data_IF_818865943220
#
_entry.id   IF_818865943220
#
_cell.length_a   1.000
_cell.length_b   1.000
_cell.length_c   1.000
_cell.angle_alpha   90.00
_cell.angle_beta   90.00
_cell.angle_gamma   90.00
#
_symmetry.space_group_name_H-M   'P 1'
#
loop_
_entity.id
_entity.type
_entity.pdbx_description
1 polymer ?
#
# COMPACT_ATOMS: atom_id res chain seq x y z
N UNK A 1 -0.55 2.48 -9.46
CA UNK A 1 -1.74 2.48 -10.09
C UNK A 1 -1.50 0.82 -10.55
N UNK A 2 -2.01 0.02 -10.24
CA UNK A 2 -1.83 -1.97 -10.28
C UNK A 2 -2.83 -2.29 -11.10
N UNK A 3 -2.16 -3.21 -12.36
CA UNK A 3 -2.93 -4.25 -13.17
C UNK A 3 -2.62 -5.05 -13.24
N UNK A 4 -2.92 -6.21 -13.55
CA UNK A 4 -3.14 -7.91 -13.05
C UNK A 4 -3.50 -8.00 -14.85
N UNK A 5 -2.36 -9.02 -15.36
CA UNK A 5 -2.45 -9.34 -16.56
C UNK A 5 -4.06 -10.78 -16.50
N UNK A 6 -4.39 -10.80 -17.61
CA UNK A 6 -5.13 -12.45 -17.86
C UNK A 6 -4.62 -13.76 -18.26
N UNK A 7 -4.32 -14.23 -17.46
CA UNK A 7 -4.19 -15.76 -17.52
C UNK A 7 -4.13 -16.49 -18.62
N UNK A 8 -4.07 -16.68 -19.45
CA UNK A 8 -4.26 -17.46 -21.27
C UNK A 8 -3.81 -18.79 -20.90
N UNK A 9 -4.94 -19.53 -20.03
CA UNK A 9 -5.10 -20.70 -19.70
C UNK A 9 -5.64 -21.62 -20.91
N UNK A 10 -5.03 -22.31 -21.92
CA UNK A 10 -5.01 -23.41 -22.61
C UNK A 10 -5.79 -24.53 -22.12
N UNK A 11 -6.09 -24.97 -20.83
CA UNK A 11 -6.64 -26.34 -20.54
C UNK A 11 -7.95 -26.03 -19.71
N UNK A 12 -8.64 -25.41 -19.39
CA UNK A 12 -9.30 -25.64 -18.15
C UNK A 12 -10.40 -24.75 -18.99
N UNK A 13 -11.27 -25.54 -19.29
CA UNK A 13 -13.08 -24.53 -19.83
C UNK A 13 -13.60 -24.90 -18.35
N UNK A 14 -14.51 -22.99 -18.13
CA UNK A 14 -14.65 -22.78 -16.69
C UNK A 14 -14.02 -21.91 -15.61
N UNK A 15 -13.45 -21.21 -15.87
CA UNK A 15 -12.63 -20.33 -15.28
C UNK A 15 -12.17 -18.78 -16.04
N UNK A 16 -13.06 -17.97 -16.42
CA UNK A 16 -12.99 -17.01 -16.95
C UNK A 16 -11.98 -16.07 -15.83
N UNK A 17 -10.65 -16.08 -16.30
CA UNK A 17 -9.29 -15.17 -15.84
C UNK A 17 -9.52 -13.73 -16.36
N UNK A 18 -10.65 -13.18 -15.56
CA UNK A 18 -10.68 -11.13 -15.96
C UNK A 18 -9.58 -10.67 -15.43
N UNK A 19 -9.31 -9.73 -16.47
CA UNK A 19 -8.07 -8.55 -15.78
C UNK A 19 -8.66 -7.95 -14.80
N UNK A 20 -7.49 -6.51 -14.19
CA UNK A 20 -7.95 -6.78 -13.11
C UNK A 20 -6.90 -5.05 -13.23
N UNK A 21 -7.92 -4.09 -12.66
CA UNK A 21 -7.16 -3.06 -12.44
C UNK A 21 -7.18 -2.44 -11.12
N UNK A 22 -6.34 -1.98 -10.44
CA UNK A 22 -6.40 -1.34 -9.09
C UNK A 22 -6.13 -0.16 -8.80
N UNK A 23 -6.04 0.83 -8.13
CA UNK A 23 -6.00 2.43 -7.41
C UNK A 23 -5.76 2.10 -5.67
N UNK A 24 -4.52 1.96 -5.60
CA UNK A 24 -3.89 2.00 -3.88
C UNK A 24 -3.86 3.46 -3.58
N UNK A 25 -4.95 4.43 -2.55
CA UNK A 25 -4.56 6.02 -2.52
C UNK A 25 -4.18 5.35 -0.99
N UNK A 26 -2.90 6.57 -0.75
CA UNK A 26 -2.43 6.70 0.84
C UNK A 26 -3.26 7.38 1.82
N UNK A 27 -3.95 6.87 2.94
CA UNK A 27 -4.92 6.48 3.70
C UNK A 27 -4.92 8.35 4.42
N UNK A 28 -3.99 9.20 3.81
CA UNK A 28 -3.93 10.59 4.24
C UNK A 28 -5.03 11.64 3.45
N UNK A 29 -4.75 11.09 2.26
CA UNK A 29 -5.42 11.71 0.97
C UNK A 29 -6.75 11.69 1.31
N UNK A 30 -8.03 12.57 1.17
CA UNK A 30 -9.13 13.05 0.70
C UNK A 30 -9.53 12.80 -0.98
N UNK A 31 -10.22 11.09 -0.82
CA UNK A 31 -10.12 10.77 -2.18
C UNK A 31 -12.20 10.33 -2.50
N UNK A 32 -12.46 10.55 -3.33
CA UNK A 32 -14.22 9.70 -3.36
C UNK A 32 -13.92 8.76 -4.82
N UNK A 33 -14.37 7.65 -4.72
CA UNK A 33 -14.49 6.73 -5.79
C UNK A 33 -15.38 7.39 -7.34
N UNK A 34 -14.96 7.33 -8.14
CA UNK A 34 -15.58 7.95 -9.32
C UNK A 34 -16.52 6.96 -10.24
N UNK A 35 -17.36 6.82 -10.24
CA UNK A 35 -18.66 5.97 -10.81
C UNK A 35 -19.10 6.22 -12.19
N UNK A 36 -19.63 6.96 -12.59
CA UNK A 36 -19.55 7.85 -13.60
C UNK A 36 -18.71 7.51 -14.86
N UNK A 37 -18.03 6.38 -14.76
CA UNK A 37 -16.69 6.01 -15.45
C UNK A 37 -17.51 4.78 -16.54
N UNK A 38 -16.98 5.40 -18.00
CA UNK A 38 -17.07 3.98 -18.97
C UNK A 38 -16.48 2.66 -18.56
N UNK A 39 -16.85 1.72 -18.68
CA UNK A 39 -15.81 -0.06 -18.05
C UNK A 39 -16.54 -0.64 -18.93
N UNK A 40 -15.65 -1.81 -20.05
CA UNK A 40 -16.18 -2.33 -20.73
C UNK A 40 -15.45 -3.70 -20.39
N UNK A 41 -15.77 -4.66 -19.81
CA UNK A 41 -14.64 -5.90 -19.50
C UNK A 41 -14.52 -6.91 -20.46
N UNK A 42 -15.16 -6.60 -21.61
CA UNK A 42 -14.55 -7.58 -22.90
C UNK A 42 -13.65 -6.34 -23.51
N UNK A 43 -13.85 -5.36 -23.35
CA UNK A 43 -12.14 -4.36 -24.25
C UNK A 43 -11.69 -3.62 -23.70
N UNK A 44 -12.78 -2.69 -22.57
CA UNK A 44 -11.54 -1.79 -21.86
C UNK A 44 -12.08 -1.63 -19.95
N UNK A 45 -10.67 -2.25 -19.31
CA UNK A 45 -11.08 -1.97 -18.18
C UNK A 45 -10.72 -0.95 -17.14
N UNK A 46 -11.30 -0.16 -16.50
CA UNK A 46 -11.43 0.85 -16.19
C UNK A 46 -11.90 1.46 -14.83
N UNK A 47 -11.07 1.92 -13.93
CA UNK A 47 -11.16 2.16 -12.50
C UNK A 47 -10.90 4.00 -12.48
N UNK A 48 -11.24 4.98 -11.66
CA UNK A 48 -11.00 5.64 -11.16
C UNK A 48 -11.49 6.72 -10.22
N UNK A 49 -10.63 7.61 -9.17
CA UNK A 49 -10.70 8.11 -7.74
C UNK A 49 -11.12 9.84 -8.30
N UNK A 50 -11.65 10.87 -7.65
CA UNK A 50 -11.14 11.88 -7.28
C UNK A 50 -10.23 12.50 -6.42
N UNK A 51 -9.42 13.30 -6.40
CA UNK A 51 -8.50 13.72 -4.88
C UNK A 51 -8.69 15.13 -4.65
N UNK A 52 -9.21 15.58 -3.81
CA UNK A 52 -9.73 17.14 -3.15
C UNK A 52 -8.29 17.64 -3.55
N UNK A 53 -8.05 19.05 -3.90
CA UNK A 53 -7.05 19.78 -3.89
C UNK A 53 -7.45 21.07 -2.90
N UNK A 54 -6.58 21.82 -2.08
CA UNK A 54 -6.73 22.63 -1.70
C UNK A 54 -7.43 24.07 -2.23
N UNK A 55 -7.30 24.00 -3.54
CA UNK A 55 -8.55 25.12 -3.86
C UNK A 55 -10.16 24.41 -4.08
N UNK A 56 -10.17 23.93 -3.37
CA UNK A 56 -11.68 22.76 -3.41
C UNK A 56 -12.08 22.20 -5.16
N UNK A 57 -10.92 22.43 -5.62
CA UNK A 57 -11.23 21.72 -7.11
C UNK A 57 -10.70 20.03 -7.09
N UNK A 58 -10.63 19.61 -7.83
CA UNK A 58 -10.46 18.39 -7.59
C UNK A 58 -9.81 17.26 -8.94
N UNK A 59 -8.86 16.36 -8.46
CA UNK A 59 -7.88 15.84 -9.66
C UNK A 59 -8.50 14.26 -9.84
N UNK A 60 -9.01 14.05 -11.44
CA UNK A 60 -9.24 12.71 -11.33
C UNK A 60 -8.49 11.78 -11.42
N UNK A 61 -8.24 10.84 -11.51
CA UNK A 61 -7.15 9.88 -11.52
C UNK A 61 -7.87 8.17 -12.01
N UNK A 62 -7.07 8.20 -13.36
CA UNK A 62 -8.16 6.90 -14.06
C UNK A 62 -6.98 5.97 -14.35
N UNK A 63 -7.34 4.39 -13.75
CA UNK A 63 -6.48 3.12 -14.48
C UNK A 63 -7.02 2.36 -15.51
N UNK A 64 -6.67 2.09 -16.42
CA UNK A 64 -7.02 1.73 -17.52
C UNK A 64 -6.20 0.73 -18.04
N UNK A 65 -6.81 -0.81 -18.34
CA UNK A 65 -6.17 -1.70 -18.84
C UNK A 65 -7.26 -2.31 -20.10
N UNK A 66 -6.52 -1.92 -21.37
CA UNK A 66 -7.10 -2.54 -22.32
C UNK A 66 -6.91 -3.93 -22.73
N UNK A 67 -7.96 -4.66 -22.97
CA UNK A 67 -7.42 -6.15 -23.11
C UNK A 67 -7.01 -6.49 -24.58
N UNK A 68 -5.65 -7.15 -24.63
CA UNK A 68 -4.85 -7.86 -25.51
C UNK A 68 -5.56 -8.08 -26.44
N UNK A 69 -5.42 -8.14 -28.02
CA UNK A 69 -6.47 -8.81 -28.94
C UNK A 69 -7.82 -8.45 -29.32
N UNK A 70 -8.18 -7.43 -28.77
CA UNK A 70 -9.43 -7.50 -28.69
C UNK A 70 -9.86 -6.33 -28.98
N UNK A 71 -10.97 -5.64 -30.19
CA UNK A 71 -11.29 -4.43 -30.45
C UNK A 71 -11.42 -3.41 -29.58
N UNK A 72 -10.78 -2.44 -29.54
CA UNK A 72 -11.67 -0.99 -28.69
C UNK A 72 -11.70 -0.23 -29.91
N UNK A 73 -13.49 0.13 -30.22
CA UNK A 73 -13.70 0.85 -31.16
C UNK A 73 -13.50 2.42 -30.83
N UNK A 74 -13.36 3.63 -31.89
CA UNK A 74 -13.48 4.70 -31.35
C UNK A 74 -14.89 5.19 -30.65
N UNK A 75 -15.81 4.66 -30.77
CA UNK A 75 -17.09 4.66 -29.75
C UNK A 75 -16.84 4.37 -28.35
N UNK A 76 -16.44 3.84 -28.12
CA UNK A 76 -15.55 3.15 -26.66
C UNK A 76 -14.42 4.04 -26.15
N UNK A 77 -13.86 4.57 -26.98
CA UNK A 77 -12.74 5.80 -26.74
C UNK A 77 -13.58 6.73 -26.08
N UNK A 78 -14.53 7.53 -27.57
CA UNK A 78 -15.25 8.07 -26.91
C UNK A 78 -16.29 8.34 -26.02
N UNK A 79 -17.35 6.78 -25.46
CA UNK A 79 -17.77 6.92 -24.15
C UNK A 79 -16.75 6.86 -22.79
N UNK A 80 -15.61 6.47 -22.53
CA UNK A 80 -14.72 6.78 -22.03
C UNK A 80 -14.50 7.94 -21.39
N UNK A 81 -13.70 8.88 -22.14
CA UNK A 81 -13.38 10.46 -22.16
C UNK A 81 -14.18 11.21 -22.21
N UNK A 82 -15.68 10.69 -22.93
CA UNK A 82 -16.95 11.70 -22.24
C UNK A 82 -17.20 11.56 -21.49
N UNK A 83 -17.13 10.56 -20.53
CA UNK A 83 -17.24 9.63 -18.71
C UNK A 83 -16.72 11.01 -18.31
N UNK A 84 -15.38 10.99 -18.15
CA UNK A 84 -14.84 12.39 -17.36
C UNK A 84 -14.95 13.74 -18.04
N UNK A 85 -15.16 13.93 -18.58
CA UNK A 85 -15.07 15.55 -19.14
C UNK A 85 -15.25 16.51 -18.42
N UNK A 86 -16.18 16.49 -17.83
CA UNK A 86 -16.52 17.20 -16.50
C UNK A 86 -15.79 18.30 -15.14
N UNK A 87 -14.79 16.83 -15.16
CA UNK A 87 -13.85 16.86 -14.49
C UNK A 87 -12.55 17.91 -15.09
N UNK A 88 -11.85 19.03 -14.46
CA UNK A 88 -10.79 20.11 -15.05
C UNK A 88 -9.29 19.50 -15.21
N UNK A 89 -8.63 18.69 -14.02
CA UNK A 89 -7.80 17.99 -14.02
C UNK A 89 -8.05 16.79 -13.87
N UNK A 90 -6.69 16.06 -14.89
CA UNK A 90 -7.18 14.57 -15.46
C UNK A 90 -5.36 13.53 -15.27
N UNK A 91 -5.84 12.47 -14.63
CA UNK A 91 -4.25 11.91 -14.92
C UNK A 91 -5.00 10.51 -15.32
N UNK A 92 -4.47 9.81 -16.31
CA UNK A 92 -5.00 8.47 -17.02
C UNK A 92 -3.94 7.85 -17.14
N UNK A 93 -3.56 6.67 -16.48
CA UNK A 93 -2.98 6.12 -17.49
C UNK A 93 -3.11 4.62 -17.09
N UNK A 94 -2.35 3.62 -17.60
CA UNK A 94 -2.40 2.12 -17.23
C UNK A 94 -1.92 1.15 -18.43
N UNK A 95 -2.30 0.08 -18.95
CA UNK A 95 -1.94 -0.52 -20.07
C UNK A 95 -2.68 -0.39 -21.39
N UNK A 96 -2.34 0.21 -22.60
CA UNK A 96 -3.30 0.40 -23.59
C UNK A 96 -3.21 -0.70 -24.17
N UNK A 97 -1.88 -1.78 -24.65
CA UNK A 97 -2.06 -2.45 -25.29
C UNK A 97 -2.23 -1.77 -27.01
N UNK A 98 -1.75 -0.65 -26.95
CA UNK A 98 -1.75 0.32 -28.10
C UNK A 98 -0.73 1.01 -28.90
N UNK A 99 -0.24 0.73 -30.07
CA UNK A 99 1.04 1.00 -30.62
C UNK A 99 0.58 2.25 -31.31
N UNK A 100 1.53 3.11 -31.49
CA UNK A 100 2.20 4.67 -31.89
C UNK A 100 3.26 4.94 -31.71
N UNK A 101 3.90 5.53 -33.10
CA UNK A 101 5.39 6.26 -33.24
C UNK A 101 5.07 7.31 -32.24
N UNK A 102 4.04 8.02 -31.76
CA UNK A 102 4.10 9.39 -31.06
C UNK A 102 4.61 8.76 -29.43
N UNK A 103 3.87 8.17 -28.78
CA UNK A 103 5.03 7.58 -27.51
C UNK A 103 5.91 6.24 -27.67
N UNK A 104 6.59 6.59 -28.75
CA UNK A 104 7.91 4.96 -28.54
C UNK A 104 7.84 3.97 -29.20
N UNK A 105 6.54 3.61 -29.71
CA UNK A 105 6.13 2.15 -30.21
C UNK A 105 6.66 2.12 -31.65
N UNK A 106 7.59 1.07 -31.89
CA UNK A 106 8.17 0.96 -33.50
C UNK A 106 7.14 0.88 -34.75
N UNK A 107 5.61 0.99 -34.29
CA UNK A 107 4.52 0.73 -35.78
C UNK A 107 3.97 1.77 -34.99
N UNK A 108 2.38 1.80 -35.83
CA UNK A 108 1.00 2.37 -35.60
C UNK A 108 0.11 1.13 -36.08
N UNK A 109 -0.75 1.22 -35.22
CA UNK A 109 -1.79 0.38 -34.94
C UNK A 109 -3.28 1.35 -35.09
N UNK A 110 -3.92 0.23 -35.69
CA UNK A 110 -5.70 0.85 -35.99
C UNK A 110 -6.24 1.91 -34.54
N UNK A 111 -6.28 0.97 -33.15
CA UNK A 111 -6.54 1.49 -31.93
C UNK A 111 -5.82 2.35 -31.43
N UNK A 112 -4.14 2.66 -31.79
CA UNK A 112 -3.41 3.60 -31.23
C UNK A 112 -3.50 5.19 -32.10
N UNK A 113 -3.88 4.48 -33.10
CA UNK A 113 -4.68 5.94 -34.49
C UNK A 113 -6.28 6.38 -33.38
N UNK A 114 -7.07 5.29 -33.55
CA UNK A 114 -8.42 6.41 -32.57
C UNK A 114 -8.31 6.98 -31.22
N UNK A 115 -7.22 6.38 -30.72
CA UNK A 115 -7.01 6.60 -29.25
C UNK A 115 -5.99 8.32 -29.52
N UNK A 116 -5.01 8.26 -30.50
CA UNK A 116 -4.52 9.83 -30.86
C UNK A 116 -5.43 10.73 -31.43
N UNK A 117 -6.50 10.42 -31.59
CA UNK A 117 -7.89 11.30 -32.91
C UNK A 117 -8.28 11.54 -31.45
N UNK A 118 -8.55 10.92 -30.56
CA UNK A 118 -9.22 11.47 -29.23
C UNK A 118 -8.67 12.16 -28.54
N UNK A 119 -7.56 11.86 -28.11
CA UNK A 119 -6.71 12.79 -26.65
C UNK A 119 -6.39 14.27 -27.83
N UNK A 120 -6.41 14.26 -29.33
CA UNK A 120 -6.66 15.55 -29.66
C UNK A 120 -7.37 16.12 -29.64
N UNK A 121 -8.88 15.58 -29.79
CA UNK A 121 -9.80 16.31 -29.60
C UNK A 121 -10.32 16.50 -28.27
N UNK A 122 -10.12 16.39 -27.26
CA UNK A 122 -9.81 16.26 -25.72
C UNK A 122 -8.85 17.57 -25.51
N UNK A 123 -8.13 18.30 -26.10
CA UNK A 123 -7.07 18.50 -25.57
C UNK A 123 -6.37 17.86 -24.58
N UNK A 124 -6.01 16.74 -24.32
CA UNK A 124 -5.70 16.36 -23.60
C UNK A 124 -3.77 15.98 -23.89
N UNK A 125 -2.87 15.52 -23.07
CA UNK A 125 -1.10 15.57 -23.86
C UNK A 125 -1.06 14.20 -23.45
N UNK A 126 -0.06 13.49 -23.82
CA UNK A 126 0.73 12.15 -23.16
C UNK A 126 2.11 12.80 -23.21
N UNK A 127 2.09 12.47 -21.77
CA UNK A 127 3.81 12.31 -20.94
C UNK A 127 4.72 11.26 -21.41
N UNK A 128 4.66 10.23 -21.75
CA UNK A 128 6.01 9.41 -22.33
C UNK A 128 6.44 9.39 -23.39
N UNK A 129 8.09 9.97 -23.02
CA UNK A 129 8.90 10.92 -23.31
C UNK A 129 9.58 9.55 -24.87
N UNK A 130 8.63 8.66 -25.33
CA UNK A 130 9.37 7.37 -26.08
C UNK A 130 10.06 6.20 -25.92
N UNK A 131 10.83 6.46 -24.23
CA UNK A 131 10.59 5.06 -23.32
C UNK A 131 10.07 3.81 -23.69
N UNK A 132 10.57 2.87 -23.72
CA UNK A 132 9.95 1.53 -23.84
C UNK A 132 9.42 0.67 -22.36
N UNK A 133 7.97 0.74 -22.15
CA UNK A 133 7.53 0.23 -21.08
C UNK A 133 7.25 -1.27 -20.77
N UNK A 134 7.22 -2.06 -22.17
CA UNK A 134 7.03 -3.18 -21.76
C UNK A 134 8.24 -3.94 -22.36
N UNK A 135 9.03 -4.91 -22.21
CA UNK A 135 10.01 -6.19 -22.42
C UNK A 135 9.63 -6.92 -22.38
N UNK A 136 9.46 -8.32 -23.66
CA UNK A 136 9.13 -9.99 -23.77
C UNK A 136 10.47 -10.46 -24.23
N UNK A 137 11.02 -11.60 -23.40
CA UNK A 137 11.61 -12.61 -24.38
C UNK A 137 11.03 -13.18 -25.04
N UNK A 138 11.32 -13.64 -26.37
CA UNK A 138 10.63 -14.12 -27.48
C UNK A 138 11.69 -15.28 -28.38
N UNK A 139 11.82 -16.04 -28.78
CA UNK A 139 12.64 -17.05 -29.51
C UNK A 139 14.41 -16.66 -28.91
N UNK A 140 14.97 -16.27 -27.20
CA UNK A 140 15.74 -16.07 -26.85
C UNK A 140 16.36 -13.87 -27.17
N UNK A 141 15.37 -13.65 -27.94
CA UNK A 141 15.41 -12.43 -28.38
C UNK A 141 14.65 -11.31 -27.77
N UNK A 142 15.29 -10.55 -27.26
CA UNK A 142 14.51 -9.53 -26.22
C UNK A 142 13.45 -8.60 -26.99
N UNK A 143 11.73 -8.07 -27.16
CA UNK A 143 11.11 -8.10 -28.08
C UNK A 143 10.68 -6.45 -26.97
N UNK A 144 10.64 -5.42 -27.47
CA UNK A 144 10.30 -3.69 -26.33
C UNK A 144 9.22 -3.50 -27.22
N UNK A 145 8.29 -3.15 -26.62
CA UNK A 145 7.01 -1.84 -26.64
C UNK A 145 7.06 -0.69 -25.41
N UNK A 146 6.64 0.31 -25.95
CA UNK A 146 5.48 1.50 -25.70
C UNK A 146 4.28 1.25 -25.49
N UNK A 147 3.86 0.73 -24.72
CA UNK A 147 1.65 0.25 -24.62
C UNK A 147 1.46 0.77 -22.99
N UNK A 148 2.43 1.21 -21.73
CA UNK A 148 1.60 2.14 -21.08
C UNK A 148 2.01 2.86 -21.24
N UNK A 149 0.85 3.94 -21.03
CA UNK A 149 0.51 5.35 -21.38
C UNK A 149 0.46 6.30 -20.10
N UNK A 150 1.10 7.01 -20.37
CA UNK A 150 0.24 8.73 -19.02
C UNK A 150 -0.37 9.65 -20.06
N UNK A 151 -1.42 10.01 -19.75
CA UNK A 151 -2.69 11.25 -20.25
C UNK A 151 -2.74 12.40 -18.99
N UNK A 152 -2.40 13.48 -19.52
CA UNK A 152 -3.07 14.29 -18.62
C UNK A 152 -3.66 15.73 -19.47
N UNK A 153 -4.37 16.20 -18.44
CA UNK A 153 -5.24 17.70 -19.23
C UNK A 153 -3.95 18.39 -19.45
N UNK A 154 -3.92 19.43 -20.10
CA UNK A 154 -3.67 20.16 -20.69
C UNK A 154 -3.00 21.45 -19.58
N UNK A 155 -3.55 21.62 -18.85
CA UNK A 155 -3.31 22.49 -17.93
C UNK A 155 -2.27 21.59 -16.69
N UNK A 156 -1.87 20.52 -16.19
CA UNK A 156 -1.42 19.23 -15.31
C UNK A 156 -0.46 19.62 -16.24
N UNK A 157 0.72 19.41 -17.86
CA UNK A 157 1.73 19.12 -18.61
C UNK A 157 2.83 20.11 -17.92
N UNK A 158 3.11 21.23 -17.49
CA UNK A 158 3.90 22.04 -17.11
C UNK A 158 3.96 21.67 -15.90
N UNK A 159 2.83 20.66 -14.80
CA UNK A 159 3.41 20.87 -13.29
C UNK A 159 3.85 19.27 -13.35
N UNK A 160 4.32 18.57 -14.42
CA UNK A 160 4.00 16.93 -14.52
C UNK A 160 5.68 16.84 -14.68
N UNK A 161 6.01 15.39 -13.92
CA UNK A 161 7.28 14.82 -14.48
C UNK A 161 6.94 13.32 -14.85
N UNK A 162 7.61 12.56 -15.59
CA UNK A 162 7.15 11.29 -15.89
C UNK A 162 8.61 10.67 -16.47
N UNK A 163 8.70 9.20 -15.92
CA UNK A 163 10.35 9.03 -16.25
C UNK A 163 9.64 7.42 -15.99
N UNK A 164 10.29 6.44 -16.36
CA UNK A 164 10.58 4.85 -16.03
C UNK A 164 11.46 4.70 -15.15
N UNK A 165 11.22 3.67 -13.98
CA UNK A 165 11.94 3.44 -12.98
C UNK A 165 13.23 2.54 -13.62
N UNK A 166 14.18 1.88 -13.02
CA UNK A 166 15.27 1.11 -13.52
C UNK A 166 14.53 -0.51 -13.27
N UNK A 167 13.98 -0.25 -12.13
CA UNK A 167 13.32 -1.93 -11.46
C UNK A 167 12.10 -2.39 -11.54
N UNK A 168 11.96 -3.36 -12.11
CA UNK A 168 11.08 -4.18 -13.28
C UNK A 168 9.89 -4.83 -11.95
N UNK A 169 10.10 -5.01 -11.01
CA UNK A 169 9.95 -5.85 -10.00
C UNK A 169 9.28 -6.81 -10.28
N UNK A 170 10.13 -8.07 -11.02
CA UNK A 170 10.24 -9.12 -11.70
C UNK A 170 8.85 -9.22 -12.85
N UNK A 171 8.20 -8.02 -12.96
CA UNK A 171 7.34 -7.76 -13.63
C UNK A 171 8.18 -7.87 -15.79
N UNK A 172 7.38 -8.08 -16.60
CA UNK A 172 7.45 -7.86 -17.96
C UNK A 172 7.16 -5.61 -18.52
N UNK A 173 6.56 -5.67 -17.26
CA UNK A 173 6.66 -4.46 -17.44
C UNK A 173 7.14 -3.33 -16.76
N UNK A 174 7.77 -2.43 -17.25
CA UNK A 174 8.57 -1.39 -16.62
C UNK A 174 7.68 -0.24 -15.90
N UNK A 175 8.06 0.22 -14.37
CA UNK A 175 7.30 1.26 -13.74
C UNK A 175 7.30 2.52 -14.05
N UNK A 176 6.09 2.76 -13.84
CA UNK A 176 6.18 4.18 -14.33
C UNK A 176 5.68 5.07 -12.91
N UNK A 177 6.93 6.45 -12.87
CA UNK A 177 6.59 7.82 -11.82
C UNK A 177 6.31 8.36 -12.45
N UNK A 178 5.19 9.17 -11.89
CA UNK A 178 4.71 10.78 -12.05
C UNK A 178 4.66 11.36 -10.82
N UNK A 179 5.03 12.67 -11.44
CA UNK A 179 4.59 13.89 -10.12
C UNK A 179 4.28 15.04 -10.88
N UNK A 180 3.20 15.48 -9.56
CA UNK A 180 2.26 16.15 -10.19
C UNK A 180 2.17 17.46 -8.68
N UNK A 181 2.76 18.45 -9.62
CA UNK A 181 2.90 19.69 -8.90
C UNK A 181 1.75 20.52 -8.27
N UNK A 182 1.06 20.11 -7.63
CA UNK A 182 -0.39 20.26 -6.56
C UNK A 182 -0.39 20.24 -5.61
N UNK A 183 -1.08 21.31 -5.09
CA UNK A 183 -1.14 21.66 -3.61
C UNK A 183 -2.54 21.03 -3.28
N UNK A 184 -2.77 19.66 -2.67
CA UNK A 184 -3.90 18.26 -2.63
C UNK A 184 -4.00 18.35 -1.11
N UNK A 185 -5.42 18.66 -0.32
CA UNK A 185 -5.57 18.57 0.39
C UNK A 185 -6.08 17.18 1.44
N UNK A 186 -5.40 17.08 2.75
CA UNK A 186 -4.70 16.14 3.72
C UNK A 186 -5.75 16.12 4.56
N UNK A 187 -6.45 15.09 5.17
CA UNK A 187 -6.70 14.65 6.19
C UNK A 187 -5.28 14.37 7.17
N UNK A 188 -5.41 15.57 8.30
CA UNK A 188 -4.57 15.52 9.46
C UNK A 188 -4.90 14.25 10.17
N UNK A 189 -6.14 13.54 10.38
CA UNK A 189 -6.81 12.50 10.85
C UNK A 189 -6.95 11.52 10.20
N UNK A 190 -6.40 11.05 9.55
CA UNK A 190 -5.98 9.46 8.78
C UNK A 190 -6.52 8.42 10.27
N UNK A 191 -7.51 8.10 10.56
CA UNK A 191 -7.14 6.73 11.42
C UNK A 191 -6.69 5.56 10.89
N UNK A 192 -5.48 5.48 11.24
CA UNK A 192 -4.55 4.44 10.98
C UNK A 192 -5.42 2.99 11.71
N UNK A 193 -6.02 2.84 10.77
CA UNK A 193 -7.07 1.20 11.37
C UNK A 193 -5.74 0.06 11.49
N UNK A 194 -4.61 0.61 11.46
CA UNK A 194 -3.24 -0.13 12.50
C UNK A 194 -3.75 -0.31 14.18
N UNK A 195 -4.23 -0.90 14.37
CA UNK A 195 -4.62 -1.81 15.68
C UNK A 195 -3.37 -1.36 16.63
N UNK A 196 -3.15 -0.88 17.50
CA UNK A 196 -2.13 -1.02 19.05
C UNK A 196 -1.70 -2.32 19.44
N UNK A 197 -0.86 -2.82 18.75
CA UNK A 197 -0.56 -4.31 18.58
C UNK A 197 0.56 -4.03 19.90
N UNK A 198 1.09 -3.33 20.13
CA UNK A 198 2.25 -2.89 21.44
C UNK A 198 2.04 -3.30 22.35
N UNK A 199 0.58 -2.89 22.84
CA UNK A 199 0.17 -3.12 23.88
C UNK A 199 -0.49 -4.82 24.19
N UNK A 200 -0.32 -5.77 22.91
CA UNK A 200 -1.02 -7.16 23.20
C UNK A 200 0.15 -7.86 23.08
N UNK A 201 -0.03 -8.44 24.44
CA UNK A 201 0.99 -9.83 24.68
C UNK A 201 0.52 -11.15 23.51
N UNK A 202 1.59 -11.09 22.94
CA UNK A 202 1.31 -12.36 21.61
C UNK A 202 1.34 -13.54 22.44
N UNK A 203 1.65 -14.06 23.00
CA UNK A 203 1.43 -15.53 23.60
C UNK A 203 0.39 -15.78 24.36
N UNK A 204 -0.42 -14.62 25.56
CA UNK A 204 -1.85 -14.86 25.29
C UNK A 204 -2.61 -14.59 24.11
N UNK A 205 -2.53 -14.37 23.49
CA UNK A 205 -2.76 -13.82 21.88
C UNK A 205 -2.83 -15.38 20.93
N UNK A 206 -1.97 -16.05 21.32
CA UNK A 206 -1.92 -17.03 20.43
C UNK A 206 -2.52 -18.24 20.90
N UNK A 207 -2.46 -18.02 22.39
CA UNK A 207 -3.45 -19.48 23.41
C UNK A 207 -4.99 -18.90 23.30
N UNK A 208 -5.48 -17.55 22.76
CA UNK A 208 -7.02 -17.40 22.51
C UNK A 208 -7.28 -17.94 21.67
N UNK A 209 -6.54 -17.53 20.12
CA UNK A 209 -6.84 -18.16 18.83
C UNK A 209 -6.35 -19.39 18.81
N UNK A 210 -5.47 -20.34 19.70
CA UNK A 210 -5.87 -21.78 19.56
C UNK A 210 -7.35 -22.47 19.86
N UNK A 211 -7.81 -21.52 21.47
CA UNK A 211 -8.88 -21.82 22.41
C UNK A 211 -10.16 -21.86 21.35
N UNK A 212 -10.22 -20.53 20.39
CA UNK A 212 -11.51 -19.71 19.73
C UNK A 212 -11.24 -20.84 18.18
N UNK A 213 -9.77 -21.51 17.81
CA UNK A 213 -10.22 -22.38 16.57
C UNK A 213 -10.86 -24.37 17.34
N UNK A 214 -10.06 -24.52 18.87
CA UNK A 214 -10.36 -25.85 19.17
C UNK A 214 -12.04 -25.65 19.60
N UNK A 215 -12.64 -24.72 19.83
CA UNK A 215 -14.09 -24.61 20.24
C UNK A 215 -14.95 -24.13 19.20
N UNK A 216 -14.86 -23.47 18.26
CA UNK A 216 -15.54 -23.01 16.90
C UNK A 216 -15.56 -24.23 15.70
N UNK A 217 -14.24 -24.42 15.88
CA UNK A 217 -14.32 -25.68 14.81
C UNK A 217 -13.48 -26.59 15.31
N UNK A 218 -13.95 -27.56 15.90
CA UNK A 218 -13.30 -28.89 16.15
C UNK A 218 -12.84 -29.62 15.20
N UNK A 219 -11.75 -30.45 15.12
CA UNK A 219 -10.89 -31.44 14.13
C UNK A 219 -12.48 -32.05 13.55
N UNK A 220 -13.41 -32.87 13.84
CA UNK A 220 -14.36 -33.67 13.30
C UNK A 220 -15.06 -32.98 12.42
N UNK A 221 -15.15 -31.27 11.94
CA UNK A 221 -15.45 -30.60 11.33
C UNK A 221 -14.47 -30.44 10.07
N UNK A 222 -13.90 -30.47 10.31
CA UNK A 222 -12.20 -29.76 8.99
C UNK A 222 -12.72 -30.02 7.76
N UNK A 223 -13.58 -31.08 7.45
CA UNK A 223 -13.46 -31.46 5.97
C UNK A 223 -14.73 -30.66 5.67
N UNK A 224 -15.52 -29.97 6.28
CA UNK A 224 -16.53 -28.85 5.83
C UNK A 224 -16.30 -27.75 5.56
N UNK A 225 -15.02 -27.11 6.30
CA UNK A 225 -14.11 -26.41 6.05
C UNK A 225 -13.37 -26.00 5.32
N UNK A 226 -12.55 -27.02 5.35
CA UNK A 226 -11.73 -27.64 3.15
C UNK A 226 -12.69 -27.47 2.21
N UNK A 227 -13.98 -27.21 2.25
CA UNK A 227 -14.47 -27.36 0.68
C UNK A 227 -15.25 -26.19 0.87
N UNK A 228 -14.47 -24.91 1.70
CA UNK A 228 -15.44 -23.79 1.27
C UNK A 228 -14.77 -23.27 0.68
N UNK A 229 -15.32 -21.69 -0.35
CA UNK A 229 -14.90 -21.30 -0.95
C UNK A 229 -13.21 -19.93 -0.32
N UNK A 230 -12.58 -19.78 -1.14
CA UNK A 230 -11.18 -19.18 -0.72
C UNK A 230 -11.48 -17.53 0.29
N UNK A 231 -12.37 -17.02 -0.26
CA UNK A 231 -13.17 -15.79 0.65
C UNK A 231 -13.48 -15.77 1.84
N UNK A 232 -14.78 -16.57 1.90
CA UNK A 232 -15.26 -17.42 3.39
C UNK A 232 -13.90 -17.88 4.32
N UNK A 233 -13.06 -18.92 3.86
CA UNK A 233 -12.08 -18.94 4.69
C UNK A 233 -11.23 -17.85 5.26
N UNK A 234 -10.97 -16.86 4.29
CA UNK A 234 -10.59 -15.57 4.78
C UNK A 234 -10.87 -14.85 5.78
N UNK A 235 -12.22 -14.58 5.36
CA UNK A 235 -13.08 -14.05 6.32
C UNK A 235 -13.55 -14.40 7.96
N UNK A 236 -13.61 -16.17 8.11
CA UNK A 236 -13.33 -16.67 9.22
C UNK A 236 -12.04 -16.49 9.75
N UNK A 237 -10.79 -16.93 9.31
CA UNK A 237 -9.78 -16.56 9.64
C UNK A 237 -9.31 -14.87 10.43
N UNK A 238 -10.06 -13.65 9.62
CA UNK A 238 -9.76 -12.40 10.03
C UNK A 238 -10.36 -12.30 10.78
N UNK A 239 -12.00 -13.05 11.07
CA UNK A 239 -12.69 -12.78 12.61
C UNK A 239 -11.92 -13.11 13.68
N UNK A 240 -11.67 -14.62 13.70
CA UNK A 240 -11.25 -14.92 14.39
C UNK A 240 -9.58 -14.06 15.14
N UNK A 241 -9.07 -13.72 14.04
CA UNK A 241 -7.92 -12.67 14.59
C UNK A 241 -8.37 -11.57 14.88
N UNK A 242 -9.30 -10.72 14.61
CA UNK A 242 -10.13 -9.04 15.13
C UNK A 242 -10.45 -9.39 16.62
N UNK A 243 -11.39 -10.64 16.42
CA UNK A 243 -11.92 -11.39 18.02
C UNK A 243 -11.21 -11.22 18.97
N UNK A 244 -9.98 -12.04 18.84
CA UNK A 244 -9.10 -12.25 19.89
C UNK A 244 -7.90 -10.75 20.19
N UNK A 245 -8.03 -10.38 19.21
CA UNK A 245 -6.87 -8.78 19.17
C UNK A 245 -8.39 -8.08 19.85
N UNK A 246 -9.67 -7.86 19.76
CA UNK A 246 -9.95 -6.93 20.71
C UNK A 246 -10.45 -7.28 21.36
N UNK A 247 -10.35 -8.31 21.96
CA UNK A 247 -10.31 -9.30 23.50
C UNK A 247 -9.35 -8.75 24.38
N UNK A 248 -8.36 -8.75 23.48
CA UNK A 248 -6.64 -8.79 24.51
C UNK A 248 -6.27 -7.24 24.67
N UNK A 249 -7.11 -6.23 23.90
CA UNK A 249 -6.70 -4.72 23.92
C UNK A 249 -7.03 -4.28 24.93
N UNK A 250 -6.45 -3.39 25.74
CA UNK A 250 -6.92 -3.00 26.95
C UNK A 250 -8.03 -2.04 27.02
N UNK A 251 -8.81 -2.29 27.35
CA UNK A 251 -10.32 -1.37 27.27
C UNK A 251 -10.06 -0.21 28.24
N UNK A 252 -9.99 1.04 27.25
CA UNK A 252 -10.46 2.35 27.57
C UNK A 252 -10.73 2.66 28.96
N UNK A 253 -9.86 3.02 29.97
CA UNK A 253 -10.64 3.67 31.01
C UNK A 253 -11.65 4.53 31.01
N UNK A 254 -13.20 3.83 32.07
CA UNK A 254 -13.98 4.76 31.88
C UNK A 254 -13.71 5.74 32.67
N UNK A 255 -13.63 6.96 32.05
CA UNK A 255 -13.56 8.34 33.03
C UNK A 255 -14.57 8.42 33.93
N UNK A 256 -14.19 8.55 35.34
CA UNK A 256 -14.84 8.61 36.45
C UNK A 256 -16.21 9.98 35.81
N UNK A 257 -16.36 10.14 35.09
CA UNK A 257 -17.22 11.63 34.99
C UNK A 257 -18.34 11.14 34.38
N UNK A 258 -19.30 10.57 34.01
CA UNK A 258 -20.52 10.64 33.45
C UNK A 258 -21.62 9.79 34.11
N UNK A 259 -21.15 9.82 35.45
CA UNK A 259 -22.70 9.93 36.62
C UNK A 259 -23.68 11.03 37.16
N UNK A 260 -24.51 11.84 36.15
CA UNK A 260 -25.36 12.34 36.15
C UNK A 260 -26.20 12.19 34.80
N UNK A 261 -27.06 12.58 34.68
CA UNK A 261 -28.10 12.32 33.41
C UNK A 261 -28.53 10.78 32.55
N UNK A 262 -29.13 10.38 33.40
CA UNK A 262 -30.34 9.28 33.34
C UNK A 262 -31.71 10.09 34.05
N UNK A 263 -32.60 10.61 33.17
CA UNK A 263 -33.93 10.36 33.66
C UNK A 263 -34.52 11.14 32.34
N UNK A 264 -35.56 10.44 31.70
CA UNK A 264 -36.66 11.08 30.56
C UNK A 264 -36.93 10.34 29.62
N UNK A 265 -37.69 9.61 29.74
CA UNK A 265 -39.19 9.06 28.35
C UNK A 265 -38.05 8.04 27.10
N UNK A 266 -38.82 6.84 27.38
CA UNK A 266 -39.14 5.87 26.16
C UNK A 266 -40.71 5.67 27.03
N UNK A 267 -42.06 5.55 25.54
CA UNK A 267 -41.99 5.14 24.51
C UNK A 267 -42.98 5.47 23.40
N UNK A 268 -42.77 5.53 22.32
CA UNK A 268 -43.84 5.11 21.49
C UNK A 268 -43.18 4.77 19.66
N UNK A 269 -43.88 3.50 19.58
CA UNK A 269 -43.62 2.53 17.86
C UNK A 269 -43.86 3.76 16.59
N UNK A 270 -42.98 3.79 15.91
CA UNK A 270 -43.32 3.12 14.56
C UNK A 270 -42.12 2.93 13.53
N UNK A 271 -43.16 1.70 12.66
CA UNK A 271 -42.38 0.83 11.41
C UNK A 271 -41.27 1.83 10.63
N UNK A 272 -40.28 1.29 10.20
CA UNK A 272 -39.64 0.77 8.78
C UNK A 272 -39.01 1.71 8.13
N UNK A 273 -37.58 1.11 7.88
CA UNK A 273 -36.71 1.25 6.48
C UNK A 273 -35.17 0.21 6.89
N UNK A 274 -35.53 -1.12 5.89
CA UNK A 274 -33.89 -1.54 5.51
C UNK A 274 -33.00 -0.69 5.26
N UNK A 275 -31.83 -0.57 4.87
CA UNK A 275 -30.73 0.42 4.40
C UNK A 275 -29.46 -0.62 4.77
N UNK A 276 -28.86 -1.12 3.86
CA UNK A 276 -28.02 -1.88 3.76
C UNK A 276 -26.77 -0.88 3.64
N UNK A 277 -25.78 -0.86 4.97
CA UNK A 277 -24.44 -0.02 4.86
C UNK A 277 -23.52 -1.35 5.60
N UNK A 278 -22.49 -1.85 4.49
CA UNK A 278 -21.52 -3.04 4.91
C UNK A 278 -20.67 -3.08 6.33
N UNK A 279 -21.18 -2.63 7.50
CA UNK A 279 -20.15 -2.58 8.54
C UNK A 279 -21.36 -3.48 9.25
N UNK A 280 -20.38 -4.80 9.32
CA UNK A 280 -20.66 -5.83 9.76
C UNK A 280 -20.53 -5.61 11.68
N UNK A 281 -21.74 -5.56 12.33
CA UNK A 281 -22.55 -5.92 13.58
C UNK A 281 -22.68 -7.24 13.83
N UNK A 282 -22.03 -7.81 14.31
CA UNK A 282 -22.29 -9.18 14.95
C UNK A 282 -21.99 -8.71 16.36
N UNK A 283 -23.55 -8.89 17.25
CA UNK A 283 -23.92 -8.91 18.45
C UNK A 283 -23.70 -10.31 18.58
N UNK A 284 -23.11 -11.15 19.96
CA UNK A 284 -23.18 -12.58 20.39
C UNK A 284 -23.42 -12.49 21.81
N UNK A 285 -24.62 -12.56 22.63
CA UNK A 285 -24.69 -12.71 24.21
C UNK A 285 -23.97 -14.30 24.29
N UNK A 286 -23.40 -14.68 25.04
CA UNK A 286 -22.93 -15.97 26.04
C UNK A 286 -21.53 -15.77 26.28
N UNK A 287 -21.03 -15.24 27.41
CA UNK A 287 -20.32 -16.46 28.68
C UNK A 287 -20.48 -15.30 29.54
N UNK A 288 -21.27 -15.61 30.50
CA UNK A 288 -20.81 -14.94 32.04
C UNK A 288 -19.75 -16.23 32.63
N UNK A 289 -19.43 -15.12 33.98
CA UNK A 289 -18.75 -15.59 35.06
C UNK A 289 -17.77 -16.88 35.33
N UNK A 290 -16.49 -16.30 35.48
CA UNK A 290 -14.97 -16.99 36.21
C UNK A 290 -13.61 -16.25 35.62
N UNK A 291 -13.86 -15.65 34.90
CA UNK A 291 -12.24 -15.64 33.80
C UNK A 291 -11.59 -14.34 34.83
N UNK A 292 -12.11 -13.70 35.54
CA UNK A 292 -11.86 -12.36 35.77
C UNK A 292 -10.83 -12.07 36.75
N UNK A 293 -10.46 -13.15 37.73
CA UNK A 293 -10.09 -12.86 39.02
C UNK A 293 -8.48 -13.54 38.86
N UNK A 294 -8.21 -13.82 37.45
CA UNK A 294 -6.47 -14.75 37.55
C UNK A 294 -5.96 -13.62 37.13
N UNK A 295 -6.20 -12.81 36.21
CA UNK A 295 -5.59 -11.55 35.46
C UNK A 295 -5.22 -10.49 36.43
N UNK A 296 -5.87 -9.86 37.51
CA UNK A 296 -5.41 -8.65 38.60
C UNK A 296 -4.34 -8.84 39.05
N UNK A 297 -3.03 -9.60 39.32
CA UNK A 297 -2.25 -9.97 40.23
C UNK A 297 -1.05 -10.11 39.60
N UNK A 298 -0.69 -10.02 38.55
CA UNK A 298 0.75 -9.75 37.85
C UNK A 298 0.93 -8.12 37.30
N UNK A 299 0.31 -7.14 37.18
CA UNK A 299 1.03 -6.09 36.73
C UNK A 299 0.82 -4.76 37.70
N UNK A 300 2.35 -4.81 38.15
CA UNK A 300 2.26 -3.22 38.87
C UNK A 300 4.00 -2.87 37.92
N UNK A 301 4.28 -1.49 38.35
CA UNK A 301 5.32 -0.76 37.68
C UNK A 301 6.18 -0.84 36.54
N UNK A 302 6.66 0.08 35.77
CA UNK A 302 5.64 1.45 35.50
C UNK A 302 7.44 2.07 34.34
N UNK A 303 7.61 3.46 34.13
CA UNK A 303 8.32 4.47 33.61
C UNK A 303 8.65 3.73 31.93
N UNK A 304 9.37 5.12 31.27
CA UNK A 304 9.71 4.88 30.19
C UNK A 304 11.01 5.99 30.22
N UNK A 305 12.49 5.33 29.86
CA UNK A 305 13.71 6.14 29.69
C UNK A 305 14.20 6.57 28.49
N UNK A 306 15.01 7.50 28.53
CA UNK A 306 15.87 8.55 27.51
C UNK A 306 16.56 7.70 26.25
N UNK A 307 16.72 7.96 25.08
CA UNK A 307 17.43 7.44 23.94
C UNK A 307 18.62 6.71 24.05
N UNK A 308 18.55 5.22 23.91
CA UNK A 308 20.33 4.42 24.20
C UNK A 308 20.54 4.18 22.59
N UNK A 309 21.90 4.37 22.42
CA UNK A 309 22.53 4.54 21.62
C UNK A 309 22.94 2.91 21.03
N UNK A 310 22.55 2.52 19.85
CA UNK A 310 22.73 1.08 19.52
C UNK A 310 23.90 0.15 19.99
N UNK A 311 24.11 -1.19 20.05
CA UNK A 311 24.91 -1.53 20.10
C UNK A 311 26.46 -1.54 19.50
N UNK A 312 26.16 -1.89 18.57
CA UNK A 312 26.95 -1.70 17.04
C UNK A 312 27.18 -0.39 16.70
N UNK A 313 27.56 0.96 17.60
CA UNK A 313 27.70 2.17 17.42
C UNK A 313 28.59 2.60 17.97
N UNK A 314 29.99 2.50 17.33
CA UNK A 314 31.34 2.19 17.66
C UNK A 314 32.23 3.93 16.71
N UNK A 315 33.33 4.35 17.77
CA UNK A 315 33.58 5.84 17.05
C UNK A 315 34.06 5.67 15.46
N UNK A 316 33.92 4.56 14.43
CA UNK A 316 33.97 4.70 13.26
C UNK A 316 32.69 4.83 12.44
N UNK A 317 31.44 4.43 13.20
CA UNK A 317 30.53 4.83 13.01
C UNK A 317 29.98 5.96 13.21
N UNK A 318 30.52 6.73 14.90
CA UNK A 318 29.87 8.27 14.56
C UNK A 318 30.86 8.62 13.70
N UNK A 319 32.04 8.54 13.32
CA UNK A 319 33.28 9.47 12.41
C UNK A 319 32.30 9.29 10.60
N UNK A 320 31.53 7.90 10.38
CA UNK A 320 31.47 8.01 8.91
C UNK A 320 30.21 8.81 9.10
N UNK A 321 29.30 9.19 10.38
CA UNK A 321 27.61 9.81 9.93
C UNK A 321 28.51 11.19 10.46
N UNK A 322 29.78 11.76 11.20
CA UNK A 322 29.72 13.18 11.01
C UNK A 322 30.71 13.66 10.20
N UNK A 323 31.45 12.60 9.02
CA UNK A 323 31.89 12.85 7.52
C UNK A 323 30.34 13.28 6.85
N UNK A 324 29.73 12.22 6.89
CA UNK A 324 28.59 12.62 5.90
C UNK A 324 28.21 13.79 6.53
N UNK A 325 27.38 14.39 7.77
CA UNK A 325 26.92 15.62 8.01
C UNK A 325 27.67 16.83 7.03
N UNK A 326 29.20 16.32 7.48
CA UNK A 326 30.19 17.66 7.23
C UNK A 326 29.91 17.59 5.51
N UNK A 327 29.95 16.71 4.74
CA UNK A 327 29.82 16.86 3.26
C UNK A 327 28.35 17.34 2.91
N UNK A 328 27.05 17.16 3.99
CA UNK A 328 26.20 18.19 3.62
C UNK A 328 26.12 19.25 3.73
N UNK A 329 26.71 19.84 4.95
CA UNK A 329 27.06 21.53 5.22
C UNK A 329 27.45 21.91 3.94
N UNK A 330 28.73 20.98 3.62
CA UNK A 330 29.55 21.74 2.39
C UNK A 330 28.67 22.22 1.24
N UNK A 331 28.13 20.83 0.51
CA UNK A 331 27.29 21.00 -0.54
C UNK A 331 25.99 21.90 -0.14
N UNK A 332 25.20 22.28 1.11
CA UNK A 332 24.27 23.58 1.19
C UNK A 332 25.03 24.70 1.49
N UNK A 333 26.65 24.91 1.24
CA UNK A 333 27.41 25.74 1.40
C UNK A 333 27.67 26.51 0.27
N UNK A 334 28.12 25.84 -0.46
CA UNK A 334 28.81 25.76 -2.09
C UNK A 334 28.28 25.17 -3.02
N UNK A 335 26.97 24.43 -3.48
CA UNK A 335 26.10 23.81 -3.84
C UNK A 335 26.67 23.67 -5.97
N UNK A 336 27.90 22.95 -6.05
CA UNK A 336 28.28 22.41 -7.56
C UNK A 336 27.73 20.52 -7.36
N UNK A 337 28.26 20.07 -8.82
CA UNK A 337 28.22 19.01 -9.20
C UNK A 337 29.04 18.18 -8.93
N UNK A 338 30.48 18.52 -8.79
CA UNK A 338 31.49 17.75 -8.15
C UNK A 338 31.16 17.62 -6.67
N UNK A 339 30.17 18.44 -5.78
CA UNK A 339 30.38 18.17 -4.56
C UNK A 339 29.07 17.36 -4.08
N UNK A 340 28.24 17.34 -4.95
CA UNK A 340 27.16 16.67 -5.22
C UNK A 340 27.63 15.26 -5.41
N UNK A 341 28.76 15.05 -6.61
CA UNK A 341 28.61 13.65 -6.86
C UNK A 341 29.92 12.93 -5.69
N UNK A 342 30.60 13.83 -4.82
CA UNK A 342 31.32 13.31 -3.98
C UNK A 342 30.43 13.04 -2.85
N UNK A 343 29.32 13.71 -2.41
CA UNK A 343 28.26 13.39 -1.17
C UNK A 343 27.46 11.64 -2.18
N UNK A 344 27.50 11.70 -2.94
CA UNK A 344 26.86 10.56 -3.29
C UNK A 344 27.66 9.18 -3.58
N UNK A 345 29.21 9.42 -3.97
CA UNK A 345 29.93 8.12 -3.61
C UNK A 345 30.18 7.84 -2.19
N UNK A 346 30.04 8.73 -1.61
CA UNK A 346 30.61 8.68 0.21
C UNK A 346 29.33 7.79 0.40
N UNK A 347 27.91 8.66 0.59
CA UNK A 347 26.25 7.32 0.60
C UNK A 347 26.62 6.09 0.28
N UNK A 348 27.25 6.02 -0.42
CA UNK A 348 27.44 4.36 -1.01
C UNK A 348 28.19 3.76 -0.52
N UNK A 349 29.69 4.30 -0.20
CA UNK A 349 30.83 3.82 0.69
C UNK A 349 30.21 3.38 1.64
N UNK A 350 29.47 4.51 2.36
CA UNK A 350 29.48 4.58 4.10
C UNK A 350 28.36 3.42 4.10
N UNK A 351 27.27 3.22 3.39
CA UNK A 351 26.55 1.92 3.69
C UNK A 351 26.78 0.18 3.94
N UNK A 352 28.31 0.73 3.04
CA UNK A 352 29.00 -0.62 3.26
C UNK A 352 29.82 -0.59 4.11
N UNK A 353 30.44 0.36 4.72
CA UNK A 353 31.07 0.10 5.77
C UNK A 353 30.19 0.11 7.38
N UNK A 354 29.56 0.88 7.42
CA UNK A 354 28.52 0.96 8.36
C UNK A 354 27.59 -0.66 8.34
N UNK A 355 27.23 -1.69 7.19
CA UNK A 355 26.71 -2.85 7.17
C UNK A 355 27.97 -3.79 7.65
N UNK A 356 29.03 -3.78 7.47
CA UNK A 356 30.82 -4.43 7.82
C UNK A 356 30.56 -3.80 9.34
N UNK A 357 30.80 -2.69 9.77
CA UNK A 357 31.00 -2.55 11.57
C UNK A 357 29.50 -3.28 12.34
N UNK A 358 28.30 -3.30 11.90
CA UNK A 358 27.33 -3.61 12.52
C UNK A 358 27.44 -5.33 12.22
N UNK A 359 27.96 -5.63 11.06
CA UNK A 359 27.58 -7.45 11.18
C UNK A 359 28.66 -7.94 12.15
N UNK A 360 30.12 -6.98 11.90
CA UNK A 360 31.49 -7.33 12.86
C UNK A 360 31.02 -7.31 13.96
N UNK A 361 30.00 -6.33 14.50
CA UNK A 361 29.77 -5.89 16.26
C UNK A 361 28.68 -7.14 16.22
N UNK A 362 27.45 -7.62 15.81
CA UNK A 362 26.98 -8.91 15.86
C UNK A 362 27.54 -9.82 16.17
N UNK A 363 28.79 -10.28 15.30
CA UNK A 363 29.56 -11.13 15.24
C UNK A 363 30.06 -11.45 16.66
N UNK A 364 31.02 -10.27 17.13
CA UNK A 364 31.90 -9.91 18.75
C UNK A 364 30.65 -10.25 19.45
N UNK A 365 29.47 -10.25 19.27
CA UNK A 365 28.67 -10.29 20.71
C UNK A 365 28.16 -11.70 20.27
N UNK A 366 28.05 -12.30 19.24
CA UNK A 366 27.26 -13.48 19.37
C UNK A 366 28.61 -14.61 19.96
N UNK A 367 30.13 -13.94 19.30
CA UNK A 367 30.91 -15.39 20.17
C UNK A 367 31.31 -14.94 21.54
N UNK A 368 31.31 -13.88 22.14
CA UNK A 368 31.36 -13.07 23.50
C UNK A 368 30.32 -12.71 24.32
N UNK A 369 29.59 -13.22 24.20
CA UNK A 369 27.98 -12.93 25.10
C UNK A 369 26.99 -14.03 24.91
N UNK A 370 27.35 -14.56 23.77
CA UNK A 370 26.29 -15.70 23.55
C UNK A 370 27.01 -17.29 24.35
N UNK A 371 26.59 -17.13 25.39
CA UNK A 371 26.50 -18.83 25.98
C UNK A 371 25.82 -19.59 26.23
N UNK A 372 25.77 -20.85 27.08
CA UNK A 372 24.89 -21.64 27.61
C UNK A 372 24.09 -21.21 28.68
N UNK A 373 24.69 -19.85 29.58
CA UNK A 373 24.46 -19.36 31.20
C UNK A 373 23.84 -18.01 30.49
N UNK A 374 24.30 -17.57 29.33
CA UNK A 374 23.05 -16.27 28.76
C UNK A 374 22.35 -16.57 29.16
N UNK A 375 21.51 -15.06 30.14
CA UNK A 375 20.27 -14.54 30.04
C UNK A 375 19.75 -14.38 29.20
N UNK A 376 18.63 -14.97 28.62
CA UNK A 376 17.92 -15.26 27.10
C UNK A 376 17.20 -13.65 27.08
N UNK A 377 16.46 -13.37 27.97
CA UNK A 377 16.14 -11.76 28.07
C UNK A 377 16.86 -10.38 27.92
N UNK A 378 18.36 -10.80 28.47
CA UNK A 378 19.19 -9.95 27.66
C UNK A 378 19.67 -10.00 26.20
N UNK A 379 19.93 -11.35 26.67
CA UNK A 379 20.15 -11.47 24.28
C UNK A 379 19.13 -11.22 23.70
N UNK A 380 17.50 -10.84 23.52
CA UNK A 380 16.80 -10.92 22.98
C UNK A 380 16.39 -8.92 22.60
N UNK A 381 16.84 -8.38 24.14
CA UNK A 381 17.00 -6.90 24.39
C UNK A 381 18.41 -6.79 23.31
N UNK A 382 19.28 -7.22 23.59
CA UNK A 382 20.46 -7.07 22.83
C UNK A 382 20.17 -7.10 21.43
N UNK A 383 19.61 -7.72 20.85
CA UNK A 383 19.24 -8.19 19.45
C UNK A 383 18.24 -7.01 19.13
N UNK A 384 17.39 -6.71 19.88
CA UNK A 384 16.51 -5.92 19.33
C UNK A 384 16.91 -4.05 18.99
N UNK A 385 18.15 -4.02 20.19
CA UNK A 385 19.00 -2.30 19.95
C UNK A 385 19.44 -2.95 18.56
N UNK A 386 20.01 -3.69 17.91
CA UNK A 386 21.12 -4.07 16.88
C UNK A 386 20.02 -3.68 15.55
N UNK A 387 18.51 -3.86 15.80
CA UNK A 387 17.76 -4.07 14.73
C UNK A 387 16.97 -2.64 14.70
N UNK A 388 16.43 -1.72 15.67
CA UNK A 388 16.28 -0.46 16.12
C UNK A 388 16.87 0.15 14.73
N UNK A 389 15.72 0.82 13.53
CA UNK A 389 16.10 2.22 12.94
C UNK A 389 15.58 3.27 13.68
N UNK A 390 16.40 3.67 13.69
CA UNK A 390 16.06 5.27 14.79
C UNK A 390 14.79 6.13 13.09
N UNK A 391 13.38 5.67 14.30
CA UNK A 391 12.29 6.57 13.62
C UNK A 391 13.02 7.95 14.18
N UNK A 392 13.53 9.05 12.95
CA UNK A 392 13.67 10.22 12.76
C UNK A 392 11.82 10.84 13.00
#
# INVERSE_FOLDING_TARGET
MVRRDRAENNNNLNKEHNGEVCILVKSILIFEEYKPLYNSPESLETVAVTVHLNNEEEILISSIYRVPGKVTTAEEWYKFFQSIDKIKYKIIGGDFNAHNLLWGSTNNCKTGENLLEIIDDKDLIILNDGSMTYSKVVNNNITFSAIDLTIVSSDLFLQSHWKILDDKMYSDHYLIEIEINKDIKICPTASSHKIKTKSINWTNFNLLVEAIVDTQYPIDQFHEFSNKPIDEKYNILMNILISAINELKPKPKKSHNKEKINEINNPSDDNSTMNNHPCYKVYSPLITDNRTQFIKNKLKASHIPQSIKPPWWNEEAEEINNTRKNLEKSLKQNPSLEQLKELKDYEIESKFKLKEIKLNSFKKYTETKLSREANINEVWETIHKFNEKKKK
#
